data_IF_675064675762
#
_entry.id   IF_675064675762
#
_cell.length_a   1.000
_cell.length_b   1.000
_cell.length_c   1.000
_cell.angle_alpha   90.00
_cell.angle_beta   90.00
_cell.angle_gamma   90.00
#
_symmetry.space_group_name_H-M   'P 1'
#
loop_
_entity.id
_entity.type
_entity.pdbx_description
1 polymer ?
#
# COMPACT_ATOMS: atom_id res chain seq x y z
N UNK A 1 6.64 8.21 18.01
CA UNK A 1 7.63 7.34 17.58
C UNK A 1 7.06 7.36 15.91
N UNK A 2 8.08 8.30 14.90
CA UNK A 2 7.76 7.57 13.34
C UNK A 2 8.33 6.45 12.82
N UNK A 3 7.44 6.35 11.84
CA UNK A 3 8.14 4.73 11.79
C UNK A 3 7.87 4.44 10.26
N UNK A 4 9.56 4.15 9.95
CA UNK A 4 9.35 4.60 8.61
C UNK A 4 9.26 2.89 7.90
N UNK A 5 8.42 2.36 6.67
CA UNK A 5 7.72 1.52 6.39
C UNK A 5 8.90 1.36 4.79
N UNK A 6 8.97 2.41 4.20
CA UNK A 6 9.59 2.31 3.10
C UNK A 6 9.71 3.87 2.28
N UNK A 7 10.65 4.25 2.13
CA UNK A 7 11.11 5.78 1.52
C UNK A 7 10.31 6.02 0.30
N UNK A 8 9.47 7.17 0.64
CA UNK A 8 8.65 7.43 1.04
C UNK A 8 8.05 8.30 2.26
N UNK A 9 7.34 6.45 2.64
CA UNK A 9 6.19 6.48 3.05
C UNK A 9 6.68 6.09 4.43
N UNK A 10 6.93 7.36 5.59
CA UNK A 10 6.50 7.57 6.88
C UNK A 10 5.16 7.88 7.44
N UNK A 11 5.31 6.94 8.60
CA UNK A 11 4.02 7.23 9.36
C UNK A 11 4.54 7.87 10.56
N UNK A 12 3.81 9.04 10.69
CA UNK A 12 4.11 9.76 11.90
C UNK A 12 2.98 9.86 13.19
N UNK A 13 3.23 10.06 14.05
CA UNK A 13 2.24 9.90 15.61
C UNK A 13 1.59 10.84 15.15
N UNK A 14 0.53 10.57 15.37
CA UNK A 14 -0.87 11.12 15.30
C UNK A 14 -1.65 11.60 14.02
N UNK A 15 -1.12 10.74 12.73
CA UNK A 15 -1.17 11.22 11.33
C UNK A 15 -1.79 10.33 10.74
N UNK A 16 -3.24 10.35 10.01
CA UNK A 16 -3.93 9.86 9.43
C UNK A 16 -3.02 9.81 7.67
N UNK A 17 -2.89 8.89 7.05
CA UNK A 17 -2.32 8.31 5.87
C UNK A 17 -2.85 7.29 5.32
N UNK A 18 -3.09 8.04 3.96
CA UNK A 18 -3.55 6.87 2.74
C UNK A 18 -2.12 6.31 1.99
N UNK A 19 -2.38 4.97 1.77
CA UNK A 19 -1.53 4.63 0.91
C UNK A 19 -2.53 3.92 -0.46
N UNK A 20 -1.76 4.18 -1.75
CA UNK A 20 -2.14 3.86 -3.13
C UNK A 20 -0.67 3.44 -3.66
N UNK A 21 -1.29 1.99 -3.96
CA UNK A 21 -0.05 1.19 -4.59
C UNK A 21 -0.18 -0.26 -4.56
N UNK A 22 0.74 -0.83 -5.05
CA UNK A 22 0.87 -2.54 -5.38
C UNK A 22 1.14 -3.39 -3.67
N UNK A 23 0.16 -4.09 -4.30
CA UNK A 23 0.08 -5.28 -3.11
C UNK A 23 1.01 -5.80 -2.43
N UNK A 24 2.28 -6.07 -2.85
CA UNK A 24 3.56 -6.28 -2.13
C UNK A 24 4.22 -5.30 -2.13
N UNK A 25 4.08 -3.93 -2.66
CA UNK A 25 4.72 -2.86 -1.79
C UNK A 25 4.65 -2.63 -0.06
N UNK A 26 3.20 -2.78 0.01
CA UNK A 26 2.71 -3.02 1.61
C UNK A 26 3.22 -4.17 2.10
N UNK A 27 3.32 -5.61 1.75
CA UNK A 27 3.61 -6.56 2.25
C UNK A 27 5.35 -6.81 3.05
N UNK A 28 6.02 -5.71 1.58
CA UNK A 28 7.15 -6.49 1.59
C UNK A 28 7.71 -5.01 2.92
N UNK A 29 7.24 -4.29 2.95
CA UNK A 29 7.30 -3.32 3.72
C UNK A 29 6.57 -3.63 5.08
N UNK A 30 5.90 -4.14 5.67
CA UNK A 30 5.27 -4.37 6.83
C UNK A 30 6.62 -5.71 7.48
N UNK A 31 6.79 -6.63 6.60
CA UNK A 31 7.50 -7.68 6.98
C UNK A 31 8.62 -7.31 7.29
N UNK A 32 9.52 -6.27 6.35
CA UNK A 32 11.03 -5.46 6.33
C UNK A 32 10.94 -5.19 7.72
N UNK A 33 10.35 -4.45 8.14
CA UNK A 33 9.45 -3.85 9.43
C UNK A 33 9.26 -4.46 10.65
N UNK A 34 9.13 -6.00 10.38
CA UNK A 34 8.56 -6.84 11.28
C UNK A 34 8.86 -6.46 13.11
N UNK A 35 10.14 -6.56 13.05
CA UNK A 35 10.84 -6.11 14.65
C UNK A 35 9.81 -4.97 15.25
N UNK A 36 10.52 -3.48 14.75
CA UNK A 36 9.82 -2.57 14.91
C UNK A 36 8.35 -2.85 15.17
N UNK A 37 7.18 -3.35 14.06
CA UNK A 37 5.66 -3.53 14.36
C UNK A 37 5.34 -4.14 15.36
N UNK A 38 6.74 -5.32 15.97
CA UNK A 38 5.90 -6.25 17.08
C UNK A 38 6.15 -5.32 18.12
N UNK A 39 7.05 -3.80 18.42
CA UNK A 39 6.62 -3.54 19.70
C UNK A 39 5.62 -2.54 20.31
N UNK A 40 4.72 -1.98 19.41
CA UNK A 40 3.18 -1.54 18.89
C UNK A 40 2.51 -2.29 19.19
N UNK A 41 1.44 -1.94 19.50
CA UNK A 41 -0.12 -2.54 19.50
C UNK A 41 -0.68 -2.08 17.83
N UNK A 42 -0.62 -2.97 17.41
CA UNK A 42 -1.06 -2.82 15.90
C UNK A 42 -2.25 -3.64 15.81
N UNK A 43 -3.72 -2.82 15.19
CA UNK A 43 -4.88 -3.10 14.48
C UNK A 43 -4.75 -3.26 13.58
N UNK A 44 -4.94 -4.44 12.33
CA UNK A 44 -5.22 -4.70 11.30
C UNK A 44 -6.76 -4.81 11.05
N UNK A 45 -7.36 -3.86 10.32
CA UNK A 45 -8.84 -4.11 9.64
C UNK A 45 -8.77 -4.46 8.38
N UNK A 46 -9.75 -5.40 7.72
CA UNK A 46 -9.81 -5.75 6.53
C UNK A 46 -11.51 -5.70 6.26
N UNK A 47 -11.43 -5.50 5.35
CA UNK A 47 -13.43 -5.62 4.55
C UNK A 47 -13.60 -7.21 4.64
N UNK A 48 -14.02 -7.41 3.39
CA UNK A 48 -14.87 -8.85 3.40
C UNK A 48 -14.04 -9.30 2.92
N UNK A 49 -12.78 -9.01 1.83
CA UNK A 49 -11.46 -9.61 1.97
C UNK A 49 -10.93 -9.37 1.79
N UNK A 50 -9.48 -9.46 2.27
CA UNK A 50 -8.18 -9.39 2.55
C UNK A 50 -7.05 -9.39 1.74
N UNK A 51 -6.22 -8.81 1.32
CA UNK A 51 -5.39 -9.22 0.13
C UNK A 51 -3.66 -9.38 0.71
N UNK A 52 -3.46 -9.21 1.86
CA UNK A 52 -2.26 -8.63 2.01
C UNK A 52 -2.45 -9.64 3.72
N UNK A 53 -3.35 -10.23 4.54
CA UNK A 53 -3.10 -10.44 5.79
C UNK A 53 -2.74 -12.30 5.49
N UNK A 54 -3.03 -12.46 4.79
CA UNK A 54 -2.29 -13.92 3.98
C UNK A 54 -1.10 -14.08 4.06
N UNK A 55 -0.17 -13.47 3.42
CA UNK A 55 1.07 -12.62 3.01
C UNK A 55 1.63 -11.94 4.16
N UNK A 56 1.73 -11.90 5.25
CA UNK A 56 1.96 -11.28 6.38
C UNK A 56 2.95 -12.05 6.75
N UNK A 57 4.02 -12.00 7.45
CA UNK A 57 5.30 -12.89 7.99
C UNK A 57 4.57 -12.98 9.52
N UNK A 58 4.43 -14.84 9.39
CA UNK A 58 3.80 -15.68 10.30
C UNK A 58 4.58 -15.40 12.05
N UNK A 59 5.60 -14.51 12.33
CA UNK A 59 5.98 -14.44 13.24
C UNK A 59 5.35 -12.79 13.66
N UNK A 60 4.32 -12.04 12.81
CA UNK A 60 3.80 -10.67 13.08
C UNK A 60 2.36 -11.12 13.89
N UNK A 61 3.15 -11.38 15.89
CA UNK A 61 2.03 -11.96 16.79
C UNK A 61 1.50 -10.60 17.45
N UNK A 62 2.07 -9.47 17.36
CA UNK A 62 1.79 -8.53 18.09
C UNK A 62 0.23 -7.79 17.12
N UNK A 63 -0.82 -8.73 16.19
CA UNK A 63 -1.27 -8.01 15.46
C UNK A 63 -2.66 -8.27 15.33
N UNK A 64 -3.85 -7.31 16.24
CA UNK A 64 -5.14 -7.80 16.11
C UNK A 64 -5.73 -7.55 14.76
N UNK A 65 -6.49 -8.32 14.63
CA UNK A 65 -7.34 -8.80 13.28
C UNK A 65 -8.90 -8.72 13.46
N UNK A 66 -9.25 -7.65 12.96
CA UNK A 66 -10.38 -7.27 12.56
C UNK A 66 -11.26 -7.17 10.92
N UNK A 67 -12.69 -7.37 11.26
CA UNK A 67 -13.15 -7.61 10.16
C UNK A 67 -14.30 -6.58 9.78
N UNK A 68 -14.72 -5.23 8.77
CA UNK A 68 -15.78 -4.90 8.86
C UNK A 68 -16.32 -5.57 7.17
N UNK A 69 -17.91 -5.96 7.29
CA UNK A 69 -18.70 -6.12 6.16
C UNK A 69 -19.05 -4.95 5.90
N UNK A 70 -19.59 -3.55 7.10
CA UNK A 70 -20.64 -2.88 6.51
C UNK A 70 -19.69 -1.40 7.19
N UNK A 71 -20.00 -0.71 6.40
CA UNK A 71 -19.08 1.31 7.13
C UNK A 71 -20.11 1.21 8.60
N UNK A 72 -20.44 0.82 9.06
CA UNK A 72 -21.37 1.05 10.33
C UNK A 72 -19.98 -0.30 11.39
N UNK A 73 -20.02 -1.45 10.63
CA UNK A 73 -18.84 -2.15 11.20
C UNK A 73 -17.98 -1.60 11.55
N UNK A 74 -17.38 -0.93 10.63
CA UNK A 74 -15.81 -0.20 10.14
C UNK A 74 -16.21 1.24 11.30
N UNK A 75 -17.18 1.46 11.39
CA UNK A 75 -17.00 2.68 12.29
C UNK A 75 -17.27 2.64 13.73
N UNK A 76 -18.05 1.25 14.30
CA UNK A 76 -17.50 0.91 15.69
C UNK A 76 -16.20 0.69 16.11
N UNK A 77 -15.74 -0.64 14.98
CA UNK A 77 -14.36 -1.10 15.37
C UNK A 77 -13.12 0.36 15.52
N UNK A 78 -13.56 1.31 15.05
CA UNK A 78 -12.50 2.54 14.93
C UNK A 78 -12.92 3.16 15.94
N UNK A 79 -14.27 3.24 16.77
CA UNK A 79 -14.52 3.58 17.78
C UNK A 79 -14.18 3.18 19.22
N UNK A 80 -13.81 1.83 19.20
CA UNK A 80 -13.46 0.49 19.95
C UNK A 80 -11.76 0.86 20.22
N UNK A 81 -10.83 0.96 18.85
CA UNK A 81 -9.56 1.44 19.01
C UNK A 81 -8.99 1.86 19.73
N UNK A 82 -7.92 1.21 20.71
CA UNK A 82 -6.86 1.63 21.57
C UNK A 82 -5.49 1.55 21.02
N UNK A 83 -5.19 0.86 19.68
CA UNK A 83 -4.17 0.61 19.27
C UNK A 83 -3.37 1.48 18.85
N UNK A 84 -1.72 1.65 19.31
CA UNK A 84 -1.05 2.53 18.42
C UNK A 84 -0.89 2.69 17.11
N UNK A 85 -1.06 1.67 15.96
CA UNK A 85 -1.17 1.81 15.06
C UNK A 85 -2.23 0.97 13.96
N UNK A 86 -3.11 1.31 13.68
CA UNK A 86 -4.03 1.40 12.66
C UNK A 86 -4.01 1.38 11.11
N UNK A 87 -3.71 -0.15 10.86
CA UNK A 87 -3.72 -0.20 9.10
C UNK A 87 -5.09 -1.05 8.94
N UNK A 88 -5.77 -0.45 7.60
CA UNK A 88 -7.16 -0.42 7.54
C UNK A 88 -6.83 -0.75 5.70
N UNK A 89 -7.33 -2.16 5.30
CA UNK A 89 -7.61 -2.18 3.79
C UNK A 89 -8.54 -1.56 3.24
N UNK A 90 -8.90 -0.94 2.32
CA UNK A 90 -10.00 -0.20 1.59
C UNK A 90 -10.38 -1.24 0.95
N UNK A 91 -12.03 -1.38 0.81
CA UNK A 91 -12.98 -2.73 0.58
C UNK A 91 -13.75 -1.26 -0.23
N UNK A 92 -14.33 -1.20 -1.40
CA UNK A 92 -15.71 -0.30 -1.58
C UNK A 92 -16.63 -1.14 -1.18
N UNK A 93 -16.74 -2.33 -1.04
CA UNK A 93 -17.99 -3.10 -0.59
C UNK A 93 -18.50 -2.70 -0.13
N UNK A 94 -17.96 -1.79 1.61
CA UNK A 94 -18.41 -1.24 2.65
C UNK A 94 -19.70 -0.33 2.67
N UNK A 95 -19.77 0.44 1.33
CA UNK A 95 -20.32 1.41 0.90
C UNK A 95 -21.18 1.03 -0.22
N UNK A 96 -21.51 0.26 -0.35
CA UNK A 96 -22.40 -0.58 -1.18
C UNK A 96 -23.84 0.39 -1.68
N UNK A 97 -24.60 0.16 -0.46
CA UNK A 97 -25.73 0.60 -0.05
C UNK A 97 -25.63 1.61 0.90
N UNK A 98 -24.46 2.48 1.29
CA UNK A 98 -24.57 3.26 2.07
C UNK A 98 -23.08 4.50 1.92
N UNK A 99 -23.22 4.97 0.32
CA UNK A 99 -22.40 5.92 -0.01
C UNK A 99 -21.90 6.84 0.49
N UNK A 100 -23.04 7.49 1.25
CA UNK A 100 -22.53 8.90 1.63
C UNK A 100 -21.70 8.56 3.24
N UNK A 101 -21.82 7.35 3.58
CA UNK A 101 -20.78 6.61 4.71
C UNK A 101 -19.49 7.07 4.66
N UNK A 102 -18.79 7.02 3.79
CA UNK A 102 -18.18 7.45 3.52
C UNK A 102 -17.04 8.37 4.00
N UNK A 103 -17.70 10.02 4.15
CA UNK A 103 -17.41 10.69 4.65
C UNK A 103 -17.37 10.63 6.31
N UNK A 104 -18.45 10.26 6.88
CA UNK A 104 -18.21 9.61 8.16
C UNK A 104 -16.92 8.65 8.44
N UNK A 105 -16.92 8.05 7.61
CA UNK A 105 -15.62 6.98 7.80
C UNK A 105 -14.26 7.79 7.59
N UNK A 106 -14.26 8.60 6.90
CA UNK A 106 -12.80 9.59 6.56
C UNK A 106 -12.57 10.92 7.50
N UNK A 107 -13.91 10.67 8.75
CA UNK A 107 -13.71 12.12 9.69
C UNK A 107 -13.18 11.05 11.06
N UNK A 108 -14.51 9.37 10.47
CA UNK A 108 -13.72 8.87 11.96
C UNK A 108 -12.29 8.34 11.91
N UNK A 109 -11.81 7.59 10.84
CA UNK A 109 -10.12 7.93 10.70
C UNK A 109 -9.43 8.79 11.14
N UNK A 110 -9.66 9.77 10.55
CA UNK A 110 -9.38 11.06 11.04
C UNK A 110 -9.53 11.68 12.83
N UNK A 111 -10.30 11.51 13.49
CA UNK A 111 -10.43 11.27 14.85
C UNK A 111 -9.53 10.00 16.04
N UNK A 112 -9.84 9.03 15.00
CA UNK A 112 -8.71 8.13 15.19
C UNK A 112 -7.38 8.41 15.24
N UNK A 113 -7.11 8.99 14.54
CA UNK A 113 -5.32 9.65 14.37
C UNK A 113 -5.32 10.37 15.48
N UNK A 114 -5.97 11.00 15.92
CA UNK A 114 -5.44 11.88 17.16
C UNK A 114 -5.12 11.39 18.80
N UNK A 115 -5.14 9.67 18.53
CA UNK A 115 -4.49 8.97 19.84
C UNK A 115 -3.40 7.85 19.08
N UNK A 116 -3.50 7.38 17.32
CA UNK A 116 -2.88 6.65 17.14
C UNK A 116 -2.23 6.64 15.59
N UNK A 117 -1.46 6.12 14.99
CA UNK A 117 -1.16 6.37 13.67
C UNK A 117 -1.87 5.53 13.00
N UNK A 118 -2.53 6.13 12.01
CA UNK A 118 -3.81 5.38 10.93
C UNK A 118 -3.56 5.32 9.63
N UNK A 119 -2.74 4.15 8.89
CA UNK A 119 -2.41 3.65 7.95
C UNK A 119 -4.02 3.37 6.59
N UNK A 120 -4.24 3.67 5.94
CA UNK A 120 -5.76 3.21 4.54
C UNK A 120 -4.54 2.42 3.66
N UNK A 121 -5.10 1.57 3.30
CA UNK A 121 -4.21 1.19 2.09
C UNK A 121 -5.42 0.79 1.15
N UNK A 122 -5.21 1.26 -0.24
CA UNK A 122 -5.54 0.21 -1.39
C UNK A 122 -5.01 0.36 -2.44
N UNK A 123 -5.31 -1.11 -3.49
CA UNK A 123 -4.08 -0.87 -4.81
C UNK A 123 -4.98 -0.59 -5.73
N UNK A 124 -6.00 0.37 -5.88
CA UNK A 124 -6.52 1.24 -7.01
C UNK A 124 -7.51 2.40 -6.02
N UNK A 125 -7.85 3.10 -6.54
CA UNK A 125 -8.93 4.57 -6.23
C UNK A 125 -9.97 4.06 -7.00
N UNK A 126 -11.03 4.95 -6.18
CA UNK A 126 -12.46 4.71 -6.26
C UNK A 126 -13.02 6.06 -5.88
N UNK A 127 -14.06 5.96 -6.22
CA UNK A 127 -15.45 7.22 -5.55
C UNK A 127 -15.02 7.19 -3.84
N UNK A 128 -15.34 5.95 -3.25
CA UNK A 128 -15.18 6.10 -1.84
C UNK A 128 -14.28 6.48 -1.37
N UNK A 129 -12.78 6.16 -1.80
CA UNK A 129 -11.53 6.24 -1.34
C UNK A 129 -10.87 7.94 -1.85
N UNK A 130 -12.00 8.26 -2.51
CA UNK A 130 -11.17 9.94 -3.28
C UNK A 130 -11.96 10.36 -1.66
N UNK A 131 -13.40 9.98 -1.42
CA UNK A 131 -14.11 10.90 -0.52
C UNK A 131 -13.15 10.85 0.93
N UNK A 132 -12.67 9.79 1.16
CA UNK A 132 -12.06 9.45 2.47
C UNK A 132 -10.59 10.17 2.85
N UNK A 133 -10.23 10.11 1.17
CA UNK A 133 -8.63 10.89 1.15
C UNK A 133 -8.78 12.37 1.93
N UNK A 134 -9.71 12.68 1.19
CA UNK A 134 -10.01 14.49 1.70
C UNK A 134 -9.32 14.57 2.93
N UNK A 135 -9.66 13.43 4.16
CA UNK A 135 -9.52 13.92 5.52
C UNK A 135 -8.11 13.45 5.68
N UNK A 136 -7.35 12.71 4.99
CA UNK A 136 -5.82 12.37 4.98
C UNK A 136 -4.80 13.62 5.30
N UNK A 137 -3.94 13.59 6.28
CA UNK A 137 -2.98 14.58 6.35
C UNK A 137 -1.98 14.04 5.30
N UNK A 138 -1.59 12.94 4.52
CA UNK A 138 -1.04 12.58 3.48
C UNK A 138 -1.39 11.57 2.92
N UNK A 139 -1.15 11.64 1.88
CA UNK A 139 -1.69 10.27 0.30
C UNK A 139 -0.53 10.24 -0.10
N UNK A 140 0.20 9.01 0.42
CA UNK A 140 1.13 8.41 -0.89
C UNK A 140 0.86 7.57 -1.93
N UNK A 141 1.35 7.74 -2.81
CA UNK A 141 0.91 7.11 -4.68
C UNK A 141 2.07 6.46 -5.11
N UNK A 142 2.18 5.47 -4.95
CA UNK A 142 3.06 4.42 -6.03
C UNK A 142 2.43 3.64 -7.05
N UNK A 143 3.28 4.03 -7.85
CA UNK A 143 2.63 3.88 -9.51
C UNK A 143 3.90 2.66 -9.43
N UNK A 144 3.06 1.48 -10.24
CA UNK A 144 4.11 0.57 -11.12
C UNK A 144 4.69 1.05 -12.18
N UNK A 145 6.35 1.32 -11.54
CA UNK A 145 6.73 2.16 -12.78
C UNK A 145 7.09 0.84 -13.59
N UNK A 146 7.02 0.63 -14.77
CA UNK A 146 6.94 -0.56 -15.83
C UNK A 146 8.12 -0.53 -16.20
N UNK A 147 9.09 -1.35 -15.68
CA UNK A 147 10.73 -1.26 -15.93
C UNK A 147 10.71 -1.55 -17.73
N UNK A 148 10.45 -0.27 -18.43
CA UNK A 148 10.99 -0.25 -19.71
C UNK A 148 12.35 -0.55 -19.85
N UNK A 149 12.12 -2.45 -20.00
CA UNK A 149 14.07 -2.64 -20.70
C UNK A 149 13.88 -2.01 -21.70
N UNK A 150 14.77 -1.10 -21.66
CA UNK A 150 15.03 -0.12 -23.12
C UNK A 150 16.31 -1.18 -23.19
N UNK A 151 15.70 -2.45 -24.45
CA UNK A 151 16.51 -2.83 -25.06
C UNK A 151 17.89 -2.40 -26.18
N UNK A 152 18.50 -1.86 -25.23
CA UNK A 152 19.47 -0.93 -26.10
C UNK A 152 19.39 -1.61 -26.95
N UNK A 153 19.49 -0.91 -28.63
CA UNK A 153 19.11 -1.74 -29.92
C UNK A 153 21.17 -1.56 -30.17
N UNK A 154 21.17 -3.42 -29.67
CA UNK A 154 22.96 -3.49 -30.34
C UNK A 154 22.66 -3.48 -31.60
N UNK A 155 23.78 -2.23 -31.86
CA UNK A 155 23.88 -2.04 -33.37
C UNK A 155 24.69 -3.11 -33.71
N UNK A 156 24.04 -4.25 -34.47
CA UNK A 156 24.39 -5.63 -35.50
C UNK A 156 25.51 -4.86 -36.73
N UNK A 157 27.06 -5.15 -36.00
CA UNK A 157 28.40 -4.22 -36.95
C UNK A 157 27.77 -5.18 -38.07
N UNK A 158 27.86 -4.32 -39.00
CA UNK A 158 27.70 -4.94 -40.56
C UNK A 158 29.08 -5.37 -40.91
N UNK A 159 29.33 -6.57 -41.23
CA UNK A 159 30.76 -7.28 -41.50
C UNK A 159 31.06 -6.40 -43.14
N UNK A 160 32.16 -5.82 -43.24
CA UNK A 160 32.44 -5.59 -44.30
C UNK A 160 32.88 -6.55 -45.61
N UNK A 161 32.90 -5.70 -46.65
CA UNK A 161 33.35 -6.03 -47.77
C UNK A 161 34.53 -7.01 -48.02
N UNK A 162 34.35 -8.35 -47.46
CA UNK A 162 35.19 -9.61 -48.49
C UNK A 162 35.84 -9.19 -49.90
N UNK A 163 36.90 -8.88 -49.69
CA UNK A 163 37.94 -8.49 -51.51
C UNK A 163 38.42 -9.60 -51.00
N UNK A 164 37.96 -10.42 -52.45
CA UNK A 164 38.50 -11.46 -52.96
C UNK A 164 39.54 -11.12 -53.93
N UNK A 165 40.66 -11.87 -53.91
CA UNK A 165 41.86 -11.40 -54.26
C UNK A 165 42.35 -13.49 -55.21
N UNK A 166 42.34 -12.72 -56.22
CA UNK A 166 42.15 -14.33 -57.74
C UNK A 166 44.02 -14.28 -57.42
N UNK A 167 44.50 -15.30 -56.93
CA UNK A 167 46.01 -15.91 -57.35
C UNK A 167 45.68 -15.72 -58.78
N UNK A 168 46.69 -14.84 -59.70
CA UNK A 168 47.23 -15.76 -60.63
C UNK A 168 48.55 -15.68 -60.92
N UNK A 169 48.70 -17.30 -61.09
CA UNK A 169 50.08 -17.55 -61.55
C UNK A 169 51.08 -17.39 -62.36
N UNK A 170 52.19 -16.92 -62.55
CA UNK A 170 53.71 -17.10 -62.86
C UNK A 170 54.57 -16.98 -61.99
#
# INVERSE_FOLDING_TARGET
MELELQSPLTLAPNTFNVLIGPEEMLIDSLNYNLKELQRLQVLYVSGNYSRILDKLDRRFTELDVRRAFTAYQLLTILKEAYQTLTILEHDPSLFEDASEMAEYVGQALKEASNGSSVLLYSPWTDRHLEVVSKFADRVFVFNEVHKYVYKRASKKAKPGPRVQRTLEAF
#
